data_IF_485713956880
#
_entry.id   IF_485713956880
#
_cell.length_a   1.000
_cell.length_b   1.000
_cell.length_c   1.000
_cell.angle_alpha   90.00
_cell.angle_beta   90.00
_cell.angle_gamma   90.00
#
_symmetry.space_group_name_H-M   'P 1'
#
loop_
_entity.id
_entity.type
_entity.pdbx_description
1 polymer ?
#
# COMPACT_ATOMS: atom_id res chain seq x y z
N UNK A 1 -18.01 22.81 11.99
CA UNK A 1 -17.20 21.81 11.98
C UNK A 1 -16.58 21.68 10.54
N UNK A 2 -15.41 22.02 10.55
CA UNK A 2 -14.82 21.52 8.88
C UNK A 2 -14.89 20.25 8.64
N UNK A 3 -15.04 20.11 7.72
CA UNK A 3 -14.88 19.09 6.27
C UNK A 3 -14.11 19.24 5.41
N UNK A 4 -12.59 19.85 5.72
CA UNK A 4 -11.36 19.90 4.74
C UNK A 4 -11.25 18.08 4.13
N UNK A 5 -12.15 17.80 3.32
CA UNK A 5 -12.11 16.74 2.70
C UNK A 5 -10.71 17.20 1.71
N UNK A 6 -9.64 17.63 1.89
CA UNK A 6 -8.23 17.79 0.99
C UNK A 6 -8.23 16.68 0.28
N UNK A 7 -8.77 16.79 -0.84
CA UNK A 7 -8.29 15.79 -1.97
C UNK A 7 -6.86 15.43 -1.93
N UNK A 8 -6.94 14.55 -1.21
CA UNK A 8 -6.19 13.41 -1.14
C UNK A 8 -5.39 12.86 -2.87
N UNK A 9 -4.55 13.24 -3.07
CA UNK A 9 -4.30 12.49 -4.74
C UNK A 9 -4.94 11.15 -5.09
N UNK A 10 -5.06 10.82 -5.79
CA UNK A 10 -5.66 9.23 -6.02
C UNK A 10 -4.93 8.46 -5.78
N UNK A 11 -3.44 8.44 -5.97
CA UNK A 11 -2.25 7.96 -5.40
C UNK A 11 -2.57 7.74 -3.67
N UNK A 12 -2.46 9.02 -3.03
CA UNK A 12 -2.82 8.49 -1.98
C UNK A 12 -4.23 7.87 -1.08
N UNK A 13 -5.13 7.87 -2.20
CA UNK A 13 -6.37 7.19 -1.78
C UNK A 13 -5.99 5.55 -1.95
N UNK A 14 -5.54 5.45 -2.95
CA UNK A 14 -4.99 4.08 -3.54
C UNK A 14 -4.42 3.66 -2.74
N UNK A 15 -3.72 4.46 -1.89
CA UNK A 15 -2.49 3.48 -0.98
C UNK A 15 -3.26 3.48 0.56
N UNK A 16 -4.14 3.98 0.97
CA UNK A 16 -4.94 3.80 2.28
C UNK A 16 -6.44 2.83 2.05
N UNK A 17 -6.70 2.52 0.58
CA UNK A 17 -7.24 1.77 0.17
C UNK A 17 -6.43 0.01 0.36
N UNK A 18 -5.11 0.11 0.20
CA UNK A 18 -4.42 -0.92 0.20
C UNK A 18 -3.64 -1.21 1.72
N UNK A 19 -3.94 -0.15 2.32
CA UNK A 19 -4.04 -0.18 3.70
C UNK A 19 -4.82 -0.94 4.71
N UNK A 20 -5.57 -0.44 3.83
CA UNK A 20 -7.14 -0.87 4.97
C UNK A 20 -7.44 -2.43 4.19
N UNK A 21 -7.24 -2.42 3.19
CA UNK A 21 -7.15 -4.14 2.74
C UNK A 21 -6.23 -5.29 4.12
N UNK A 22 -5.06 -4.88 3.91
CA UNK A 22 -4.32 -5.62 4.48
C UNK A 22 -4.43 -5.22 6.16
N UNK A 23 -5.11 -3.89 6.64
CA UNK A 23 -5.88 -4.16 7.80
C UNK A 23 -6.91 -5.63 8.09
N UNK A 24 -7.72 -5.20 7.11
CA UNK A 24 -8.79 -6.47 7.12
C UNK A 24 -8.30 -7.74 7.17
N UNK A 25 -7.37 -8.22 6.20
CA UNK A 25 -6.59 -9.38 6.27
C UNK A 25 -5.87 -9.58 7.34
N UNK A 26 -5.28 -9.05 7.96
CA UNK A 26 -4.90 -9.21 9.67
C UNK A 26 -5.61 -9.62 10.96
N UNK A 27 -7.31 -8.69 10.92
CA UNK A 27 -8.39 -9.00 11.53
C UNK A 27 -8.99 -10.73 11.29
N UNK A 28 -8.71 -10.92 9.67
CA UNK A 28 -9.14 -12.41 9.49
C UNK A 28 -8.36 -13.30 10.11
N UNK A 29 -6.63 -13.19 9.87
CA UNK A 29 -5.80 -14.26 10.50
C UNK A 29 -5.68 -13.98 11.95
N UNK A 30 -5.82 -12.69 12.57
CA UNK A 30 -6.22 -12.86 13.72
C UNK A 30 -7.17 -13.84 14.59
N UNK A 31 -8.64 -13.20 13.93
CA UNK A 31 -9.54 -14.99 14.17
C UNK A 31 -9.32 -15.98 14.37
N UNK A 32 -8.63 -16.46 13.20
CA UNK A 32 -8.32 -17.87 13.10
C UNK A 32 -7.02 -18.20 13.60
N UNK A 33 -6.44 -17.19 14.19
CA UNK A 33 -5.48 -17.12 15.66
C UNK A 33 -4.06 -17.51 14.71
N UNK A 34 -3.77 -16.75 13.23
CA UNK A 34 -2.76 -16.70 12.93
C UNK A 34 -1.99 -15.84 13.08
N UNK A 35 -1.40 -15.73 14.76
CA UNK A 35 -1.09 -14.29 15.20
C UNK A 35 0.18 -13.75 14.21
N UNK A 36 0.93 -14.55 13.80
CA UNK A 36 2.50 -14.22 13.47
C UNK A 36 1.99 -13.69 12.52
N UNK A 37 1.30 -14.26 11.03
CA UNK A 37 0.95 -13.04 9.60
C UNK A 37 -0.16 -12.31 10.20
N UNK A 38 -0.85 -12.49 10.92
CA UNK A 38 -1.79 -11.02 11.30
C UNK A 38 -1.11 -9.83 11.78
N UNK A 39 0.46 -10.31 11.98
CA UNK A 39 1.56 -9.05 12.98
C UNK A 39 2.31 -8.66 11.51
N UNK A 40 2.31 -9.47 10.59
CA UNK A 40 2.89 -9.16 9.78
C UNK A 40 2.29 -8.30 8.61
N UNK A 41 1.35 -8.81 8.19
CA UNK A 41 -0.06 -7.85 7.67
C UNK A 41 -0.48 -6.33 8.00
N UNK A 42 -0.26 -6.62 9.75
CA UNK A 42 -0.46 -4.95 9.93
C UNK A 42 1.14 -4.07 9.93
N UNK A 43 2.00 -4.96 10.15
CA UNK A 43 3.33 -4.29 9.34
C UNK A 43 3.59 -4.02 8.13
N UNK A 44 2.56 -4.48 6.81
CA UNK A 44 2.87 -4.36 5.76
C UNK A 44 1.83 -2.83 5.98
N UNK A 45 0.48 -3.42 6.63
CA UNK A 45 -0.06 -2.01 6.61
C UNK A 45 0.14 -0.19 6.59
N UNK A 46 1.12 -0.64 7.87
CA UNK A 46 1.79 0.36 8.40
C UNK A 46 2.75 0.96 7.71
N UNK A 47 3.64 0.05 6.82
CA UNK A 47 4.67 0.49 5.59
C UNK A 47 3.91 1.11 4.36
N UNK A 48 2.83 0.59 4.11
CA UNK A 48 1.71 1.01 2.88
C UNK A 48 1.55 2.51 3.77
N UNK A 49 1.19 3.08 4.38
CA UNK A 49 0.77 4.45 4.70
C UNK A 49 2.02 5.49 5.18
N UNK A 50 3.33 4.77 5.35
CA UNK A 50 4.72 5.41 5.68
C UNK A 50 5.00 5.27 4.12
N UNK A 51 4.90 4.52 3.16
CA UNK A 51 5.15 4.61 2.05
C UNK A 51 5.00 6.37 1.71
N UNK A 52 6.21 7.09 0.92
CA UNK A 52 6.17 8.28 0.50
C UNK A 52 6.36 7.81 -0.99
N UNK A 53 5.80 8.65 -1.97
CA UNK A 53 5.86 8.25 -3.18
C UNK A 53 7.26 8.36 -3.71
N UNK A 54 8.24 8.11 -3.54
CA UNK A 54 9.49 8.16 -3.83
C UNK A 54 9.36 8.94 -5.72
N UNK A 55 9.57 10.30 -5.40
CA UNK A 55 9.77 11.26 -6.53
C UNK A 55 10.30 10.50 -8.46
N UNK A 56 11.25 9.26 -8.01
CA UNK A 56 11.76 8.41 -8.91
C UNK A 56 11.18 7.50 -9.55
N UNK A 57 9.55 7.29 -8.84
CA UNK A 57 8.84 5.98 -10.01
C UNK A 57 8.24 6.81 -10.45
N UNK A 58 9.28 6.84 -11.86
CA UNK A 58 8.54 7.79 -12.86
C UNK A 58 8.08 6.31 -13.77
N UNK A 59 7.02 6.43 -14.13
CA UNK A 59 6.26 5.34 -14.81
C UNK A 59 6.88 5.44 -16.42
N UNK A 60 7.83 5.73 -16.88
CA UNK A 60 8.89 6.02 -17.96
C UNK A 60 9.90 5.39 -18.18
N UNK A 61 10.20 4.91 -16.84
CA UNK A 61 11.41 3.99 -16.35
C UNK A 61 10.87 2.65 -16.43
N UNK A 62 9.41 2.63 -15.56
CA UNK A 62 8.81 1.30 -15.62
C UNK A 62 9.10 -0.23 -16.93
N UNK A 63 7.95 1.09 -17.99
CA UNK A 63 8.11 0.14 -19.19
C UNK A 63 9.35 -0.21 -19.96
N UNK A 64 10.36 0.60 -19.79
CA UNK A 64 11.96 0.19 -20.58
C UNK A 64 12.78 -0.79 -19.95
N UNK A 65 12.52 -1.24 -18.75
CA UNK A 65 13.13 -2.52 -18.33
C UNK A 65 12.93 -3.66 -18.97
N UNK A 66 11.02 -3.73 -18.89
CA UNK A 66 10.21 -5.26 -19.47
C UNK A 66 10.81 -5.17 -20.81
N UNK A 67 11.33 -4.30 -21.48
CA UNK A 67 11.77 -4.78 -22.92
C UNK A 67 13.20 -4.86 -23.06
N UNK A 68 14.29 -5.13 -22.24
CA UNK A 68 15.33 -5.21 -21.57
C UNK A 68 16.18 -6.76 -21.09
N UNK A 69 14.96 -7.13 -20.50
CA UNK A 69 14.82 -8.53 -19.97
C UNK A 69 14.20 -9.42 -20.91
N UNK A 70 14.16 -9.28 -22.32
CA UNK A 70 13.95 -10.23 -23.35
C UNK A 70 14.77 -9.98 -24.36
N UNK A 71 16.43 -10.21 -24.12
CA UNK A 71 16.97 -10.23 -24.85
C UNK A 71 17.82 -11.24 -24.68
#
# INVERSE_FOLDING_TARGET
>A
MESTAENLSPEIAERERCAAMAEAQAMEFERNKMYPIARAMRALARRIKESTLSRDFDTRTASRDIGRAAV
#
